data_IF_643144364295
#
_entry.id   IF_643144364295
#
_cell.length_a   1.000
_cell.length_b   1.000
_cell.length_c   1.000
_cell.angle_alpha   90.00
_cell.angle_beta   90.00
_cell.angle_gamma   90.00
#
_symmetry.space_group_name_H-M   'P 1'
#
loop_
_entity.id
_entity.type
_entity.pdbx_description
1 polymer ?
#
# COMPACT_ATOMS: atom_id res chain seq x y z
N UNK A 1 8.78 -6.27 10.87
CA UNK A 1 8.10 -5.12 10.05
C UNK A 1 8.49 -4.65 9.21
N UNK A 2 7.58 -5.28 7.67
CA UNK A 2 7.84 -4.80 6.47
C UNK A 2 7.47 -3.65 5.67
N UNK A 3 7.66 -3.47 4.59
CA UNK A 3 7.24 -2.58 3.72
C UNK A 3 6.20 -2.90 3.05
N UNK A 4 4.85 -2.93 2.79
CA UNK A 4 3.82 -3.14 1.72
C UNK A 4 3.58 -1.98 1.16
N UNK A 5 3.26 -2.32 0.10
CA UNK A 5 2.42 -1.35 -0.80
C UNK A 5 1.37 -1.82 -1.27
N UNK A 6 0.14 -1.18 -1.01
CA UNK A 6 -0.85 -1.97 -1.50
C UNK A 6 -1.75 -0.47 -3.16
N UNK A 7 -1.85 -1.44 -4.11
CA UNK A 7 -2.52 -0.73 -5.06
C UNK A 7 -3.92 -0.92 -5.84
N UNK A 8 -5.08 -0.40 -5.03
CA UNK A 8 -6.63 -1.07 -5.58
C UNK A 8 -6.97 0.03 -6.62
N UNK A 9 -7.96 0.12 -7.01
CA UNK A 9 -8.78 1.44 -7.50
C UNK A 9 -9.90 1.86 -6.21
N UNK A 10 -10.27 0.60 -5.27
CA UNK A 10 -11.20 0.70 -4.50
C UNK A 10 -11.23 0.82 -3.02
N UNK A 11 -11.20 2.28 -2.77
CA UNK A 11 -11.35 2.98 -1.76
C UNK A 11 -11.22 2.16 -0.22
N UNK A 12 -12.62 1.41 -0.75
CA UNK A 12 -13.11 1.13 1.07
C UNK A 12 -12.20 -0.28 1.11
N UNK A 13 -11.53 -1.56 0.02
CA UNK A 13 -10.97 -2.43 0.19
C UNK A 13 -9.41 -1.83 0.40
N UNK A 14 -9.01 -0.74 0.10
CA UNK A 14 -7.82 -0.29 0.36
C UNK A 14 -7.64 0.04 1.44
N UNK A 15 -8.22 0.69 2.10
CA UNK A 15 -8.66 1.11 3.74
C UNK A 15 -8.65 0.04 3.93
N UNK A 16 -9.48 -1.13 4.31
CA UNK A 16 -9.93 -2.28 4.74
C UNK A 16 -8.05 -3.26 5.22
N UNK A 17 -7.61 -3.20 4.16
CA UNK A 17 -6.47 -4.05 3.87
C UNK A 17 -5.60 -3.24 5.08
N UNK A 18 -5.64 -1.81 4.50
CA UNK A 18 -4.14 -0.95 5.24
C UNK A 18 -4.64 -1.25 6.85
N UNK A 19 -6.05 -0.90 7.33
CA UNK A 19 -6.15 -1.41 8.79
C UNK A 19 -5.57 -2.79 9.05
N UNK A 20 -5.84 -3.68 8.66
CA UNK A 20 -5.85 -5.38 8.86
C UNK A 20 -3.68 -5.44 9.27
N UNK A 21 -3.28 -4.49 7.94
CA UNK A 21 -1.47 -5.09 7.73
C UNK A 21 -1.10 -4.07 9.00
N UNK A 22 -1.23 -2.10 9.44
CA UNK A 22 -0.88 -1.64 10.20
C UNK A 22 -1.14 -2.68 11.85
N UNK A 23 -2.27 -3.29 12.16
CA UNK A 23 -2.34 -4.07 13.24
C UNK A 23 -1.30 -5.06 13.24
N UNK A 24 -1.07 -5.83 11.97
CA UNK A 24 -0.05 -6.53 12.07
C UNK A 24 1.77 -5.87 12.25
N UNK A 25 1.61 -4.37 12.26
CA UNK A 25 2.89 -4.04 12.50
C UNK A 25 3.56 -4.07 11.17
N UNK A 26 3.06 -3.73 10.54
CA UNK A 26 3.80 -3.34 9.03
C UNK A 26 3.58 -2.07 8.75
N UNK A 27 4.55 -1.48 8.10
CA UNK A 27 4.48 0.09 7.34
C UNK A 27 3.91 -0.61 5.97
N UNK A 28 2.72 0.58 5.89
CA UNK A 28 1.94 0.50 4.32
C UNK A 28 1.80 1.72 3.70
N UNK A 29 1.92 1.33 2.34
CA UNK A 29 1.81 2.78 1.82
C UNK A 29 0.27 2.13 0.82
N UNK A 30 -0.85 3.00 1.02
CA UNK A 30 -1.54 2.70 0.01
C UNK A 30 -1.75 3.90 -1.07
N UNK A 31 -2.41 2.85 -2.48
CA UNK A 31 -2.24 4.24 -3.60
C UNK A 31 -3.63 3.54 -4.33
N UNK A 32 -4.03 4.45 -4.60
CA UNK A 32 -5.65 3.99 -5.32
C UNK A 32 -5.44 4.52 -6.72
N UNK A 33 -3.91 5.04 -6.94
CA UNK A 33 -4.10 5.25 -8.50
C UNK A 33 -2.96 3.98 -9.11
N UNK A 34 -3.34 3.14 -9.92
CA UNK A 34 -1.70 2.20 -10.62
C UNK A 34 -1.07 3.01 -11.21
N UNK A 35 -1.05 4.07 -11.64
CA UNK A 35 0.26 4.75 -12.04
C UNK A 35 0.69 5.82 -11.14
N UNK A 36 0.24 5.89 -10.31
CA UNK A 36 1.56 6.50 -8.51
C UNK A 36 2.05 5.80 -8.02
N UNK A 37 1.31 4.40 -8.13
CA UNK A 37 2.04 3.33 -7.93
C UNK A 37 3.12 2.52 -8.15
N UNK A 38 2.95 3.01 -9.52
CA UNK A 38 4.32 2.39 -10.66
C UNK A 38 5.63 3.37 -10.14
N UNK A 39 4.96 4.74 -10.01
CA UNK A 39 6.20 6.03 -9.70
C UNK A 39 6.66 5.54 -8.54
N UNK A 40 5.89 5.57 -7.34
CA UNK A 40 6.41 5.09 -5.77
C UNK A 40 7.31 3.98 -5.82
N UNK A 41 6.95 2.69 -6.92
CA UNK A 41 7.49 2.09 -6.88
C UNK A 41 9.11 2.32 -7.28
N UNK A 42 9.28 2.67 -8.26
CA UNK A 42 10.45 3.13 -8.45
C UNK A 42 11.37 3.73 -7.72
N UNK A 43 10.71 4.51 -6.75
CA UNK A 43 11.35 5.64 -5.89
C UNK A 43 11.50 5.27 -4.18
N UNK A 44 10.92 4.01 -4.04
CA UNK A 44 11.32 3.22 -3.10
C UNK A 44 11.08 1.71 -2.89
N UNK A 45 11.12 1.40 -2.72
CA UNK A 45 10.83 -0.37 -3.12
C UNK A 45 10.15 -0.71 -2.00
N UNK A 46 9.17 -2.00 -1.93
CA UNK A 46 8.37 -2.27 -0.91
C UNK A 46 9.23 -3.53 -0.81
N UNK A 47 9.38 -4.23 0.72
CA UNK A 47 10.42 -5.64 0.99
C UNK A 47 9.58 -6.66 0.08
#
# INVERSE_FOLDING_TARGET
MARIFVIDDDEQLLRMVGLMLERGGHNITLINSPLDGLEQIKTDKPD
#
